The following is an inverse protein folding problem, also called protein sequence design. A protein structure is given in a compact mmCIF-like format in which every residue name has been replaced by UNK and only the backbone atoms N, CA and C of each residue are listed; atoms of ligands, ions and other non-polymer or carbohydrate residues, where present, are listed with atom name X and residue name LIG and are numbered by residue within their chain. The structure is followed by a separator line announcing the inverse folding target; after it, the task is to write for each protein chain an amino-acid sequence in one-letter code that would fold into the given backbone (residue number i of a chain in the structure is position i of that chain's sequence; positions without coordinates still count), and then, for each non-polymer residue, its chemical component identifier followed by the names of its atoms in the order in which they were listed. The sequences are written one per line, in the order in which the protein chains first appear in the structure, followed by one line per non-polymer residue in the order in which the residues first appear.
data_IF_007355499666
#
_entry.id   IF_007355499666
#
_cell.length_a   1.000
_cell.length_b   1.000
_cell.length_c   1.000
_cell.angle_alpha   90.00
_cell.angle_beta   90.00
_cell.angle_gamma   90.00
#
_symmetry.space_group_name_H-M   'P 1'
#
loop_
_entity.id
_entity.type
_entity.pdbx_description
1 polymer ?
#
# COMPACT_ATOMS: atom_id res chain seq x y z
N UNK A 1 -17.25 11.03 -3.69
CA UNK A 1 -15.61 10.20 -3.53
C UNK A 1 -14.97 10.42 -2.70
N UNK A 2 -14.94 9.52 -2.31
CA UNK A 2 -14.33 9.02 -0.78
C UNK A 2 -12.91 8.38 -0.63
N UNK A 3 -12.41 8.27 -2.04
CA UNK A 3 -11.27 7.51 -2.32
C UNK A 3 -10.41 9.24 -2.05
N UNK A 4 -9.86 9.44 -1.01
CA UNK A 4 -9.16 10.38 -0.78
C UNK A 4 -8.31 10.72 0.45
N UNK A 5 -7.14 10.58 0.28
CA UNK A 5 -6.33 10.63 2.15
C UNK A 5 -6.56 12.12 2.48
N UNK A 6 -6.69 13.11 1.59
CA UNK A 6 -6.47 14.44 2.19
C UNK A 6 -7.16 15.66 1.34
N UNK A 7 -8.01 16.18 1.96
CA UNK A 7 -8.30 17.41 1.51
C UNK A 7 -7.40 18.62 1.72
N UNK A 8 -7.56 19.97 1.04
CA UNK A 8 -7.07 21.11 1.46
C UNK A 8 -5.25 21.82 1.75
N UNK A 9 -4.56 20.50 1.35
CA UNK A 9 -3.54 20.58 1.92
C UNK A 9 -2.53 21.79 0.82
N UNK A 10 -1.63 22.82 1.40
CA UNK A 10 -0.68 23.47 0.74
C UNK A 10 0.53 21.92 0.83
N UNK A 11 0.89 22.54 -0.81
CA UNK A 11 1.92 21.56 -1.18
C UNK A 11 2.43 22.74 -2.09
N UNK A 12 4.07 22.00 -2.58
CA UNK A 12 4.66 22.36 -3.92
C UNK A 12 3.70 22.17 -5.27
N UNK A 13 4.36 22.63 -6.14
CA UNK A 13 3.85 21.68 -7.19
C UNK A 13 3.66 20.18 -7.68
N UNK A 14 3.37 19.48 -8.10
CA UNK A 14 3.35 18.00 -7.98
C UNK A 14 3.27 17.81 -9.62
N UNK A 15 4.60 16.52 -9.87
CA UNK A 15 4.32 16.24 -11.29
C UNK A 15 4.08 14.73 -11.04
N UNK A 16 3.80 13.98 -12.17
CA UNK A 16 3.64 12.76 -12.22
C UNK A 16 4.97 11.84 -11.73
N UNK A 17 5.16 10.87 -10.87
CA UNK A 17 6.30 10.36 -10.31
C UNK A 17 7.07 10.92 -9.30
N UNK A 18 6.17 12.00 -8.54
CA UNK A 18 6.80 13.00 -7.35
C UNK A 18 6.26 11.61 -6.46
N UNK A 19 7.07 11.56 -4.76
CA UNK A 19 6.73 11.06 -3.78
C UNK A 19 5.70 12.02 -2.91
N UNK A 20 5.10 11.10 -2.50
CA UNK A 20 3.92 11.89 -1.52
C UNK A 20 3.85 10.99 -0.37
N UNK A 21 4.23 11.60 0.79
CA UNK A 21 4.53 10.83 2.42
C UNK A 21 3.04 11.02 2.58
N UNK A 22 2.48 9.81 3.44
CA UNK A 22 1.29 10.14 4.61
C UNK A 22 1.74 9.64 5.94
N UNK A 23 1.76 10.83 7.12
CA UNK A 23 2.56 10.77 8.33
C UNK A 23 1.28 9.37 8.93
N UNK A 24 1.74 9.07 10.08
CA UNK A 24 1.03 8.40 11.49
C UNK A 24 0.10 6.96 10.77
N UNK A 25 0.62 6.30 9.56
CA UNK A 25 -0.16 5.17 8.91
C UNK A 25 0.34 4.17 9.72
N UNK A 26 1.42 4.19 10.52
CA UNK A 26 1.36 2.73 11.19
C UNK A 26 0.28 1.92 12.05
N UNK A 27 -0.55 2.32 12.32
CA UNK A 27 -1.98 1.73 13.25
C UNK A 27 -2.96 2.02 12.11
N UNK A 28 -3.71 1.06 11.65
CA UNK A 28 -4.86 0.88 10.82
C UNK A 28 -4.72 0.90 9.61
N UNK A 29 -3.50 0.86 8.75
CA UNK A 29 -3.64 1.49 7.63
C UNK A 29 -3.28 -0.16 6.48
N UNK A 30 -2.39 -0.72 7.13
CA UNK A 30 -2.37 -2.05 6.11
C UNK A 30 -3.32 -3.28 6.65
N UNK A 31 -3.88 -2.95 8.21
CA UNK A 31 -4.61 -3.56 8.71
C UNK A 31 -6.10 -3.38 8.54
N UNK A 32 -6.57 -2.37 7.67
CA UNK A 32 -7.99 -2.26 7.06
C UNK A 32 -7.72 -2.00 5.68
N UNK A 33 -6.18 -2.31 5.02
CA UNK A 33 -6.33 -2.28 4.05
C UNK A 33 -6.41 -3.71 2.88
N UNK A 34 -7.51 -3.19 1.25
CA UNK A 34 -7.95 -4.66 0.96
C UNK A 34 -7.94 -4.25 -0.71
N UNK A 35 -7.82 -5.38 -1.56
CA UNK A 35 -8.08 -5.00 -2.69
C UNK A 35 -9.44 -4.71 -4.02
N UNK A 36 -9.56 -3.69 -3.36
CA UNK A 36 -10.66 -2.92 -4.17
C UNK A 36 -10.02 -2.65 -5.29
N UNK A 37 -10.67 -2.62 -6.57
CA UNK A 37 -10.80 -2.48 -8.03
C UNK A 37 -8.72 -3.44 -8.46
N UNK A 38 -8.93 -4.66 -7.74
CA UNK A 38 -7.88 -5.13 -8.16
C UNK A 38 -6.44 -4.41 -7.58
N UNK A 39 -6.73 -3.81 -6.60
CA UNK A 39 -5.13 -3.02 -5.96
C UNK A 39 -4.48 -3.56 -4.91
N UNK A 40 -3.12 -4.52 -5.44
CA UNK A 40 -2.75 -5.09 -5.01
C UNK A 40 -2.01 -4.39 -3.80
N UNK A 41 -1.72 -5.32 -2.13
CA UNK A 41 -1.37 -4.68 -0.98
C UNK A 41 0.22 -4.33 -1.14
N UNK A 42 0.45 -2.94 -1.04
CA UNK A 42 1.85 -2.21 -0.97
C UNK A 42 3.11 -3.41 0.00
N UNK A 43 4.10 -3.74 -0.43
CA UNK A 43 5.18 -3.85 0.89
C UNK A 43 5.81 -2.89 1.58
N UNK A 44 5.88 -3.45 2.76
CA UNK A 44 6.47 -2.66 4.11
C UNK A 44 7.65 -3.21 4.12
N UNK A 45 8.66 -2.17 4.92
CA UNK A 45 9.68 -2.08 5.11
C UNK A 45 10.12 -0.99 6.39
N UNK A 46 11.43 -1.62 7.09
CA UNK A 46 11.42 -1.13 8.22
C UNK A 46 13.02 -0.60 8.32
N UNK A 47 12.90 0.54 8.34
CA UNK A 47 14.46 1.39 8.86
C UNK A 47 14.52 1.41 10.04
N UNK A 48 15.89 0.55 10.47
CA UNK A 48 16.30 0.22 11.69
C UNK A 48 17.44 1.25 12.39
N UNK A 49 17.66 1.51 13.09
CA UNK A 49 19.00 2.49 13.92
C UNK A 49 20.07 2.41 12.99
N UNK A 50 20.61 1.35 12.72
CA UNK A 50 21.71 1.46 12.07
C UNK A 50 21.85 2.01 10.80
N UNK A 51 20.26 2.46 9.87
CA UNK A 51 20.07 3.53 8.95
C UNK A 51 19.84 1.64 7.94
N UNK A 52 20.01 0.77 8.46
CA UNK A 52 19.95 -0.59 7.20
C UNK A 52 18.41 -0.72 7.13
N UNK A 53 17.95 -1.01 5.88
CA UNK A 53 16.06 -1.45 5.45
C UNK A 53 16.24 -2.63 5.39
N UNK A 54 14.77 -3.36 6.02
CA UNK A 54 14.48 -4.88 6.10
C UNK A 54 13.11 -4.46 5.58
N UNK A 55 13.16 -5.88 4.47
CA UNK A 55 11.43 -5.61 3.92
C UNK A 55 10.65 -6.59 5.34
N UNK A 56 10.14 -6.23 5.52
CA UNK A 56 9.26 -7.13 7.00
C UNK A 56 7.72 -7.85 6.28
N UNK A 57 7.32 -7.11 5.12
CA UNK A 57 6.52 -7.73 4.41
C UNK A 57 6.50 -7.33 2.61
N UNK A 58 6.61 -8.78 1.74
CA UNK A 58 6.28 -8.48 0.58
C UNK A 58 5.06 -7.60 0.02
N UNK A 59 5.31 -7.19 -1.08
CA UNK A 59 3.91 -6.99 -2.16
C UNK A 59 3.10 -7.89 -2.25
N UNK A 60 1.94 -8.02 -2.14
CA UNK A 60 1.65 -8.65 -2.92
C UNK A 60 1.69 -8.91 -4.51
N UNK A 61 1.17 -10.00 -5.10
CA UNK A 61 1.33 -10.33 -6.36
C UNK A 61 -0.25 -10.74 -7.07
N UNK A 62 -0.30 -11.18 -8.33
CA UNK A 62 -1.33 -11.41 -8.65
C UNK A 62 -1.80 -12.50 -8.16
N UNK A 63 -0.82 -13.70 -8.03
CA UNK A 63 -1.02 -15.07 -7.72
C UNK A 63 -1.64 -14.79 -6.19
N UNK A 64 -1.40 -13.63 -5.04
CA UNK A 64 -2.19 -14.18 -4.13
C UNK A 64 -3.38 -13.65 -4.13
N UNK A 65 -4.10 -12.44 -5.09
CA UNK A 65 -5.07 -11.91 -5.32
C UNK A 65 -5.80 -13.16 -5.41
N UNK A 66 -5.44 -14.20 -6.62
CA UNK A 66 -6.19 -15.30 -7.36
C UNK A 66 -6.08 -17.28 -6.05
N UNK A 67 -5.10 -16.89 -5.10
CA UNK A 67 -4.96 -17.77 -3.97
C UNK A 67 -6.02 -18.82 -3.56
N UNK A 68 -7.65 -17.65 -3.37
CA UNK A 68 -8.10 -18.37 -3.06
C UNK A 68 -9.35 -18.58 -4.03
N UNK A 69 -9.46 -18.97 -5.40
CA UNK A 69 -10.55 -18.85 -6.09
C UNK A 69 -10.73 -20.46 -6.51
N UNK A 70 -11.09 -21.06 -6.78
CA UNK A 70 -11.16 -22.29 -7.24
C UNK A 70 -11.91 -22.90 -8.22
N UNK A 71 -11.25 -23.02 -9.39
CA UNK A 71 -11.80 -22.96 -10.90
C UNK A 71 -11.54 -24.58 -11.02
N UNK A 72 -11.81 -25.42 -10.35
CA UNK A 72 -11.98 -27.29 -10.94
C UNK A 72 -13.24 -26.97 -10.94
N UNK A 73 -14.20 -26.30 -10.92
CA UNK A 73 -15.91 -26.54 -10.49
C UNK A 73 -16.11 -25.83 -11.73
N UNK A 74 -15.60 -25.02 -13.32
CA UNK A 74 -15.41 -24.07 -14.36
C UNK A 74 -15.89 -25.08 -15.66
#
# INVERSE_FOLDING_TARGET
NNDKFAIDRQLPEINAGDLLVIHDAGAHGSAMGFQYNGKLRSAELLLREDGSVMQIRRAETIDDYFATLDFSKL
#
